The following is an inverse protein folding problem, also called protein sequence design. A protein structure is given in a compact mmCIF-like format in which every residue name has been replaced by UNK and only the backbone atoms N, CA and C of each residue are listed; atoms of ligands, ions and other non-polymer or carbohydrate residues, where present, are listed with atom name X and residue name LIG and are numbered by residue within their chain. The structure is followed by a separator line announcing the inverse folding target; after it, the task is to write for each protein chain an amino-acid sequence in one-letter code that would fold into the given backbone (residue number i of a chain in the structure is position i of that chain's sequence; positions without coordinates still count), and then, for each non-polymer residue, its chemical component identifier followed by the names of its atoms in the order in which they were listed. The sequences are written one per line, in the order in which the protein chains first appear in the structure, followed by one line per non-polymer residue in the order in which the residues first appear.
data_IF_187777999064
#
_entry.id   IF_187777999064
#
_cell.length_a   1.000
_cell.length_b   1.000
_cell.length_c   1.000
_cell.angle_alpha   90.00
_cell.angle_beta   90.00
_cell.angle_gamma   90.00
#
_symmetry.space_group_name_H-M   'P 1'
#
loop_
_entity.id
_entity.type
_entity.pdbx_description
1 polymer ?
#
# COMPACT_ATOMS: atom_id res chain seq x y z
N UNK A 1 -1.64 9.39 -9.55
CA UNK A 1 -0.95 8.07 -8.70
C UNK A 1 0.67 8.55 -8.85
N UNK A 2 1.11 7.91 -9.82
CA UNK A 2 2.64 8.14 -10.08
C UNK A 2 3.38 9.24 -9.30
N UNK A 3 2.91 10.35 -9.38
CA UNK A 3 3.16 11.86 -9.48
C UNK A 3 3.10 12.06 -7.52
N UNK A 4 2.08 11.40 -6.51
CA UNK A 4 2.37 11.23 -5.21
C UNK A 4 2.99 9.91 -5.31
N UNK A 5 3.24 8.98 -5.56
CA UNK A 5 5.00 7.98 -5.34
C UNK A 5 6.19 8.80 -5.17
N UNK A 6 5.93 9.59 -6.56
CA UNK A 6 7.25 10.44 -6.77
C UNK A 6 8.06 11.12 -5.60
N UNK A 7 6.80 11.94 -4.79
CA UNK A 7 6.79 12.91 -3.76
C UNK A 7 6.79 11.96 -2.45
N UNK A 8 6.68 10.74 -2.21
CA UNK A 8 6.93 9.69 -1.59
C UNK A 8 8.11 9.56 -0.90
N UNK A 9 8.73 8.87 -2.23
CA UNK A 9 10.11 8.34 -2.48
C UNK A 9 10.96 9.15 -2.52
N UNK A 10 10.71 10.96 -2.97
CA UNK A 10 11.76 11.98 -2.83
C UNK A 10 12.20 12.06 -1.40
N UNK A 11 10.68 12.24 -0.69
CA UNK A 11 11.14 12.46 0.90
C UNK A 11 11.05 11.08 1.76
N UNK A 12 11.27 10.02 1.43
CA UNK A 12 11.83 9.26 2.17
C UNK A 12 10.36 8.65 2.81
N UNK A 13 9.13 8.87 2.74
CA UNK A 13 8.07 8.95 3.48
C UNK A 13 7.84 6.83 3.45
N UNK A 14 7.71 6.65 4.89
CA UNK A 14 7.12 5.19 5.29
C UNK A 14 5.82 5.13 4.24
N UNK A 15 5.94 4.03 3.34
CA UNK A 15 5.00 3.95 2.05
C UNK A 15 3.93 2.41 2.31
N UNK A 16 3.02 2.04 2.43
CA UNK A 16 2.12 0.93 2.40
C UNK A 16 1.36 0.77 1.06
N UNK A 17 1.99 -0.47 0.19
CA UNK A 17 0.99 -0.62 -0.43
C UNK A 17 0.05 -1.16 -0.29
N UNK A 18 -1.38 -1.26 -0.77
CA UNK A 18 -2.31 -2.47 -0.66
C UNK A 18 -3.35 -2.27 -1.71
N UNK A 19 -3.95 -3.82 -1.68
CA UNK A 19 -5.11 -3.87 -2.92
C UNK A 19 -6.19 -4.44 -2.19
N UNK A 20 -7.49 -4.52 -2.94
CA UNK A 20 -8.83 -4.88 -2.63
C UNK A 20 -8.55 -6.09 -3.86
N UNK A 21 -9.07 -7.47 -3.65
CA UNK A 21 -9.67 -8.03 -4.41
C UNK A 21 -8.96 -8.80 -5.91
N UNK A 22 -7.74 -8.48 -5.88
CA UNK A 22 -6.58 -8.33 -7.17
C UNK A 22 -6.72 -9.26 -7.88
N UNK A 23 -6.99 -10.46 -7.66
CA UNK A 23 -7.07 -11.78 -8.91
C UNK A 23 -8.28 -11.62 -9.33
N UNK A 24 -9.17 -10.48 -9.21
CA UNK A 24 -10.65 -10.64 -9.20
C UNK A 24 -10.98 -9.33 -10.59
N UNK A 25 -12.16 -8.88 -10.31
CA UNK A 25 -12.29 -7.73 -11.06
C UNK A 25 -11.30 -6.31 -11.45
N UNK A 26 -11.43 -6.33 -9.93
CA UNK A 26 -10.20 -4.89 -9.88
C UNK A 26 -8.57 -5.11 -10.32
N UNK A 27 -8.13 -6.16 -10.64
CA UNK A 27 -6.72 -6.45 -11.10
C UNK A 27 -6.32 -6.04 -9.97
N UNK A 28 -4.63 -6.65 -10.76
CA UNK A 28 -3.48 -6.01 -10.02
C UNK A 28 -2.82 -4.74 -10.08
N UNK A 29 -2.43 -4.03 -9.05
CA UNK A 29 -1.88 -2.68 -8.57
C UNK A 29 -0.87 -2.62 -10.06
N UNK A 30 -0.99 -1.21 -10.21
CA UNK A 30 0.00 -0.93 -11.05
C UNK A 30 1.51 -1.23 -10.68
N UNK A 31 2.24 -2.03 -12.23
CA UNK A 31 3.71 -2.57 -11.91
C UNK A 31 4.66 -1.28 -11.34
N UNK A 32 4.11 -0.35 -12.13
CA UNK A 32 5.38 1.10 -11.48
C UNK A 32 5.18 1.32 -10.40
N UNK A 33 4.12 1.23 -9.45
CA UNK A 33 4.24 1.43 -8.01
C UNK A 33 5.29 0.24 -7.23
N UNK A 34 5.05 -0.93 -7.71
CA UNK A 34 5.64 -1.70 -7.55
C UNK A 34 7.15 -1.78 -7.02
N UNK A 35 7.39 -1.18 -8.73
CA UNK A 35 9.01 -1.20 -8.88
C UNK A 35 9.59 0.30 -8.21
N UNK A 36 8.14 1.21 -7.75
CA UNK A 36 8.79 2.64 -7.07
C UNK A 36 9.28 2.08 -5.50
N UNK A 37 8.61 1.15 -5.13
CA UNK A 37 8.76 0.46 -3.57
C UNK A 37 9.06 -0.74 -3.74
N UNK A 38 9.75 -1.31 -3.77
CA UNK A 38 10.37 -2.59 -3.62
C UNK A 38 10.37 -3.17 -2.63
N UNK A 39 10.56 -2.83 -1.03
CA UNK A 39 10.63 -2.75 -0.17
C UNK A 39 9.32 -2.21 0.94
N UNK A 40 8.49 -1.91 0.13
CA UNK A 40 7.28 -1.40 1.29
C UNK A 40 6.16 -2.74 1.14
N UNK A 41 5.97 -2.46 2.44
CA UNK A 41 5.35 -3.69 3.09
C UNK A 41 3.67 -3.88 1.97
N UNK A 42 3.25 -5.40 1.23
CA UNK A 42 2.56 -5.02 0.45
C UNK A 42 1.45 -5.86 0.87
N UNK A 43 0.17 -5.60 1.44
CA UNK A 43 -1.14 -6.12 1.47
C UNK A 43 -2.13 -6.40 0.61
N UNK A 44 -2.13 -7.35 -0.28
CA UNK A 44 -3.18 -7.60 -0.77
C UNK A 44 -4.45 -7.94 0.08
N UNK A 45 -5.53 -7.47 0.24
CA UNK A 45 -6.63 -7.78 1.05
C UNK A 45 -7.83 -8.74 0.14
N UNK A 46 -8.22 -10.26 0.74
CA UNK A 46 -8.96 -10.86 -0.12
C UNK A 46 -10.28 -10.46 -0.41
N UNK A 47 -10.97 -9.66 -0.14
CA UNK A 47 -12.38 -8.94 0.45
C UNK A 47 -12.63 -7.90 1.28
N UNK A 48 -11.53 -7.10 2.15
CA UNK A 48 -11.83 -6.01 2.90
C UNK A 48 -12.03 -4.89 2.05
N UNK A 49 -12.81 -4.05 1.99
CA UNK A 49 -13.38 -2.84 1.08
C UNK A 49 -12.67 -2.19 1.71
N UNK A 50 -13.20 -1.84 3.31
CA UNK A 50 -12.44 -0.89 3.97
C UNK A 50 -10.72 -1.63 4.40
N UNK A 51 -9.72 -0.50 3.98
CA UNK A 51 -8.28 -1.16 4.79
C UNK A 51 -8.20 -1.60 6.09
N UNK A 52 -8.59 -0.43 6.53
CA UNK A 52 -8.53 -0.92 8.44
C UNK A 52 -9.27 -1.66 8.84
N UNK A 53 -9.92 -2.96 7.92
CA UNK A 53 -10.83 -4.10 8.91
C UNK A 53 -9.50 -5.20 8.92
N UNK A 54 -8.55 -4.85 7.70
CA UNK A 54 -7.31 -5.50 7.92
C UNK A 54 -5.90 -5.66 8.95
N UNK A 55 -5.96 -6.79 9.63
CA UNK A 55 -4.92 -6.47 10.72
C UNK A 55 -3.76 -6.03 10.34
N UNK A 56 -3.84 -6.72 9.27
CA UNK A 56 -2.05 -6.72 8.89
C UNK A 56 -1.84 -5.05 8.16
N UNK A 57 -2.84 -4.66 7.40
CA UNK A 57 -2.84 -3.29 7.26
C UNK A 57 -2.46 -2.10 8.41
N UNK A 58 -3.48 -2.35 9.73
CA UNK A 58 -3.62 -1.51 10.47
C UNK A 58 -1.78 -2.02 11.58
N UNK A 59 -1.46 -2.91 11.38
CA UNK A 59 -0.22 -3.52 11.96
C UNK A 59 0.84 -2.43 11.08
N UNK A 60 1.27 -2.95 9.97
CA UNK A 60 1.83 -2.13 9.01
C UNK A 60 2.02 -0.29 9.31
N UNK A 61 0.79 0.69 9.49
CA UNK A 61 0.31 1.78 9.48
C UNK A 61 0.91 1.95 11.26
N UNK A 62 0.57 0.73 12.23
CA UNK A 62 1.28 1.77 13.16
C UNK A 62 2.81 1.51 13.33
N UNK A 63 3.34 0.24 12.54
CA UNK A 63 4.93 -0.08 12.36
C UNK A 63 5.27 1.27 11.87
N UNK A 64 4.79 2.42 11.01
CA UNK A 64 5.68 3.14 10.43
C UNK A 64 5.79 4.13 11.90
N UNK A 65 5.20 4.44 12.82
CA UNK A 65 5.33 5.39 13.77
C UNK A 65 5.09 6.66 13.65
N UNK A 66 4.35 7.16 12.34
CA UNK A 66 3.60 8.32 11.78
C UNK A 66 2.19 8.38 12.76
N UNK A 67 1.94 9.63 13.51
CA UNK A 67 0.90 9.76 14.43
C UNK A 67 0.14 10.63 13.26
N UNK A 68 -0.78 10.64 13.19
CA UNK A 68 -1.73 11.91 12.61
C UNK A 68 -2.30 12.69 13.60
#
# INVERSE_FOLDING_TARGET
MLALGDLAKYFNLPTILTTSFETGPNGPLVPELKAQFPDAPYIARPGNINAWDNEDFVKAVKATGKNS
#
